data_IF_525849147485
#
_entry.id   IF_525849147485
#
_cell.length_a   1.000
_cell.length_b   1.000
_cell.length_c   1.000
_cell.angle_alpha   90.00
_cell.angle_beta   90.00
_cell.angle_gamma   90.00
#
_symmetry.space_group_name_H-M   'P 1'
#
loop_
_entity.id
_entity.type
_entity.pdbx_description
1 polymer ?
#
# COMPACT_ATOMS: atom_id res chain seq x y z
N UNK A 1 -44.83 16.06 -17.26
CA UNK A 1 -44.05 17.26 -16.26
C UNK A 1 -44.03 16.41 -14.54
N UNK A 2 -43.90 16.16 -13.63
CA UNK A 2 -42.18 16.51 -14.09
C UNK A 2 -41.85 15.28 -13.16
N UNK A 3 -40.42 14.47 -13.73
CA UNK A 3 -40.29 13.40 -12.65
C UNK A 3 -39.02 14.26 -11.80
N UNK A 4 -38.62 14.58 -10.68
CA UNK A 4 -37.97 15.07 -9.88
C UNK A 4 -36.43 14.07 -9.69
N UNK A 5 -35.55 14.85 -9.97
CA UNK A 5 -34.33 13.88 -10.08
C UNK A 5 -34.06 14.26 -8.80
N UNK A 6 -33.69 12.76 -7.79
CA UNK A 6 -33.04 12.90 -6.51
C UNK A 6 -31.37 13.33 -6.93
N UNK A 7 -31.18 14.47 -6.37
CA UNK A 7 -29.73 15.15 -6.16
C UNK A 7 -28.70 14.46 -5.35
N UNK A 8 -27.91 12.75 -5.40
CA UNK A 8 -27.13 12.52 -4.43
C UNK A 8 -25.88 12.99 -4.05
N UNK A 9 -25.97 14.10 -3.25
CA UNK A 9 -24.97 14.75 -3.01
C UNK A 9 -23.81 13.73 -2.81
N UNK A 10 -22.59 14.34 -3.28
CA UNK A 10 -21.44 13.16 -3.17
C UNK A 10 -20.98 14.47 -1.82
N UNK A 11 -20.17 13.51 -0.85
CA UNK A 11 -19.37 14.30 0.35
C UNK A 11 -18.50 14.37 0.31
N UNK A 12 -17.72 15.48 -0.03
CA UNK A 12 -16.62 16.37 0.02
C UNK A 12 -15.34 16.77 1.33
N UNK A 13 -14.67 16.14 1.35
CA UNK A 13 -13.85 16.55 2.12
C UNK A 13 -12.38 16.76 2.24
N UNK A 14 -12.01 17.79 2.50
CA UNK A 14 -10.87 18.66 2.10
C UNK A 14 -9.64 17.73 3.30
N UNK A 15 -8.41 17.10 3.19
CA UNK A 15 -7.50 16.93 3.60
C UNK A 15 -6.41 17.81 3.12
N UNK A 16 -5.40 18.19 4.30
CA UNK A 16 -3.64 18.72 4.12
C UNK A 16 -3.16 18.43 4.84
N UNK A 17 -1.96 18.42 4.42
CA UNK A 17 -0.85 17.70 4.41
C UNK A 17 -0.53 17.40 5.90
N UNK A 18 1.10 17.19 6.61
CA UNK A 18 2.02 17.81 7.58
C UNK A 18 3.45 17.98 6.73
N UNK A 19 3.79 17.65 5.51
CA UNK A 19 4.96 17.88 4.62
C UNK A 19 4.55 18.76 3.24
N UNK A 20 5.00 19.56 3.39
CA UNK A 20 4.62 20.70 2.29
C UNK A 20 4.76 20.19 0.66
N UNK A 21 4.03 19.05 0.19
CA UNK A 21 3.64 19.11 -1.28
C UNK A 21 2.54 18.16 -1.31
N UNK A 22 1.67 18.53 -1.50
CA UNK A 22 0.18 17.98 -2.46
C UNK A 22 -0.82 17.73 -1.14
N UNK A 23 -2.07 18.50 -1.27
CA UNK A 23 -3.53 17.99 -1.00
C UNK A 23 -4.11 17.02 -1.79
N UNK A 24 -4.61 16.65 -1.15
CA UNK A 24 -5.44 15.12 -1.42
C UNK A 24 -6.79 15.54 -1.31
N UNK A 25 -7.99 15.55 -2.51
CA UNK A 25 -9.30 15.88 -1.56
C UNK A 25 -9.72 14.54 -2.18
N UNK A 26 -11.02 13.68 -0.82
CA UNK A 26 -11.70 12.77 -0.42
C UNK A 26 -12.89 13.08 -0.71
N UNK A 27 -13.33 12.22 -1.78
CA UNK A 27 -15.02 12.29 -2.05
C UNK A 27 -15.70 10.81 -1.61
N UNK A 28 -16.10 11.01 -0.87
CA UNK A 28 -16.49 9.46 -0.28
C UNK A 28 -18.20 9.60 -0.50
N UNK A 29 -18.53 8.29 -1.09
CA UNK A 29 -19.67 8.02 -2.08
C UNK A 29 -21.10 8.14 -1.06
N UNK A 30 -21.85 8.61 -1.41
CA UNK A 30 -22.86 8.99 -0.53
C UNK A 30 -23.45 7.46 -0.23
N UNK A 31 -23.38 6.93 0.42
CA UNK A 31 -23.96 5.22 1.33
C UNK A 31 -25.05 5.80 1.52
N UNK A 32 -26.86 5.21 0.84
CA UNK A 32 -28.05 5.32 0.71
C UNK A 32 -28.24 5.31 2.28
N UNK A 33 -28.25 6.89 2.40
CA UNK A 33 -28.45 6.94 4.08
C UNK A 33 -30.20 6.69 4.83
N UNK A 34 -30.26 6.56 5.46
CA UNK A 34 -31.20 5.80 6.66
C UNK A 34 -31.71 4.23 6.56
N UNK A 35 -30.86 3.62 7.76
CA UNK A 35 -31.19 3.12 8.59
C UNK A 35 -30.51 2.72 9.40
N UNK A 36 -30.48 2.89 11.00
CA UNK A 36 -30.31 2.06 11.86
C UNK A 36 -28.59 2.50 12.77
N UNK A 37 -28.70 4.09 12.54
CA UNK A 37 -27.30 4.40 14.06
C UNK A 37 -27.61 3.15 15.55
N UNK A 38 -28.49 2.43 15.33
CA UNK A 38 -28.65 1.72 16.90
C UNK A 38 -28.17 -0.12 16.66
N UNK A 39 -27.88 -0.49 16.11
CA UNK A 39 -27.16 -1.78 15.43
C UNK A 39 -25.60 -1.82 15.82
N UNK A 40 -25.14 -1.00 15.99
CA UNK A 40 -23.49 -1.03 16.13
C UNK A 40 -22.81 -2.12 17.06
N UNK A 41 -23.39 -3.09 17.74
CA UNK A 41 -23.53 -3.76 18.92
C UNK A 41 -23.40 -5.30 18.95
N UNK A 42 -23.48 -6.07 17.21
CA UNK A 42 -22.71 -7.27 17.41
C UNK A 42 -21.83 -7.89 16.58
N UNK A 43 -20.93 -7.38 16.42
CA UNK A 43 -19.45 -7.45 16.12
C UNK A 43 -18.46 -7.47 17.41
N UNK A 44 -17.49 -7.90 17.32
CA UNK A 44 -16.74 -7.02 18.40
C UNK A 44 -15.78 -5.57 17.97
N UNK A 45 -16.21 -4.61 18.39
CA UNK A 45 -16.23 -3.13 18.28
C UNK A 45 -14.58 -3.68 18.79
N UNK A 46 -13.71 -2.73 18.21
CA UNK A 46 -12.37 -2.52 18.66
C UNK A 46 -11.83 -2.87 20.05
N UNK A 47 -12.46 -3.03 20.76
CA UNK A 47 -12.43 -3.05 22.35
C UNK A 47 -11.44 -4.05 22.77
N UNK A 48 -10.68 -4.79 22.16
CA UNK A 48 -9.61 -5.87 22.91
C UNK A 48 -8.79 -5.72 22.34
N UNK A 49 -7.88 -4.83 21.59
CA UNK A 49 -6.07 -4.66 21.38
C UNK A 49 -6.45 -3.43 22.80
N UNK A 50 -5.37 -4.00 23.59
CA UNK A 50 -5.07 -3.22 24.78
C UNK A 50 -4.27 -2.17 24.18
N UNK A 51 -4.44 -0.94 23.52
CA UNK A 51 -4.13 0.35 23.23
C UNK A 51 -4.18 0.92 24.82
N UNK A 52 -3.05 0.58 25.68
CA UNK A 52 -3.32 1.34 27.31
C UNK A 52 -2.59 2.80 26.23
N UNK A 53 -3.55 3.69 25.78
CA UNK A 53 -3.19 4.94 26.20
C UNK A 53 -3.77 5.07 27.71
N UNK A 54 -2.65 5.95 28.12
CA UNK A 54 -3.52 6.33 29.53
C UNK A 54 -4.32 7.03 29.46
N UNK A 55 -5.35 7.22 29.94
CA UNK A 55 -6.27 8.00 29.97
C UNK A 55 -6.18 9.55 29.67
N UNK A 56 -6.23 10.07 28.62
CA UNK A 56 -6.67 11.49 28.10
C UNK A 56 -8.11 11.56 27.34
N UNK A 57 -8.84 11.87 28.32
CA UNK A 57 -10.04 12.37 27.21
C UNK A 57 -9.76 13.46 26.49
N UNK A 58 -10.91 13.62 25.50
CA UNK A 58 -10.85 15.07 25.47
C UNK A 58 -10.95 16.45 26.18
N UNK A 59 -9.70 16.23 26.63
CA UNK A 59 -9.64 17.89 27.49
C UNK A 59 -8.46 18.73 26.61
N UNK A 60 -8.80 19.74 26.37
CA UNK A 60 -8.06 20.76 25.58
C UNK A 60 -6.69 20.58 25.68
N UNK A 61 -6.04 20.30 24.58
CA UNK A 61 -4.83 20.23 24.03
C UNK A 61 -5.20 21.74 23.93
N UNK A 62 -5.07 22.40 24.82
CA UNK A 62 -3.64 24.25 24.13
C UNK A 62 -2.40 23.77 24.92
N UNK A 63 -1.87 22.95 24.19
CA UNK A 63 -0.39 22.98 24.33
C UNK A 63 0.33 24.47 23.74
N UNK A 64 0.56 25.09 24.68
CA UNK A 64 1.14 26.75 24.16
C UNK A 64 2.08 26.88 23.14
N UNK A 65 2.60 25.50 23.15
CA UNK A 65 3.56 25.59 21.79
C UNK A 65 3.09 24.38 20.49
N UNK A 66 1.86 23.97 20.50
CA UNK A 66 1.64 23.69 19.06
C UNK A 66 1.23 24.33 17.95
N UNK A 67 1.81 24.63 17.52
CA UNK A 67 1.45 26.41 15.83
C UNK A 67 -0.21 25.53 15.60
N UNK A 68 -1.18 26.23 15.14
CA UNK A 68 -2.08 25.90 14.69
C UNK A 68 -2.55 25.20 13.48
N UNK A 69 -1.16 25.19 12.83
CA UNK A 69 -1.00 24.95 11.38
C UNK A 69 -1.00 22.78 11.62
N UNK A 70 -0.02 22.91 12.70
CA UNK A 70 0.27 21.21 13.53
C UNK A 70 -1.24 21.10 13.97
N UNK A 71 -1.85 21.52 14.61
CA UNK A 71 -3.29 20.91 15.21
C UNK A 71 -4.18 20.49 13.89
N UNK A 72 -4.52 21.20 12.79
CA UNK A 72 -5.23 21.24 11.59
C UNK A 72 -4.71 20.07 10.59
N UNK A 73 -3.50 20.06 10.93
CA UNK A 73 -2.90 18.52 10.19
C UNK A 73 -3.08 17.52 10.82
N UNK A 74 -3.11 17.36 11.98
CA UNK A 74 -3.52 16.34 13.06
C UNK A 74 -4.99 16.16 12.69
N UNK A 75 -5.75 16.44 13.03
CA UNK A 75 -7.40 16.60 12.78
C UNK A 75 -7.70 15.79 11.35
N UNK A 76 -7.21 16.21 10.04
CA UNK A 76 -7.35 16.05 9.01
C UNK A 76 -6.45 14.92 8.55
N UNK A 77 -5.64 14.40 9.32
CA UNK A 77 -5.14 12.76 8.83
C UNK A 77 -5.65 12.04 9.85
N UNK A 78 -6.56 12.14 10.96
CA UNK A 78 -7.69 11.60 11.15
C UNK A 78 -9.07 11.31 10.80
N UNK A 79 -9.21 12.02 10.38
CA UNK A 79 -10.26 12.07 9.14
C UNK A 79 -10.25 11.18 8.38
N UNK A 80 -9.05 11.14 7.33
CA UNK A 80 -9.12 9.91 6.03
C UNK A 80 -8.86 8.85 7.04
N UNK A 81 -8.32 8.41 7.98
CA UNK A 81 -7.97 7.46 9.06
C UNK A 81 -9.62 6.45 9.30
N UNK A 82 -10.53 7.71 10.20
CA UNK A 82 -11.91 7.44 10.53
C UNK A 82 -12.83 6.97 9.48
N UNK A 83 -12.31 7.52 8.31
CA UNK A 83 -13.15 7.15 7.19
C UNK A 83 -13.02 5.75 6.90
N UNK A 84 -11.57 5.90 6.18
CA UNK A 84 -11.38 4.46 5.59
C UNK A 84 -11.90 3.13 6.31
N UNK A 85 -12.10 3.12 7.63
CA UNK A 85 -12.09 2.35 8.69
C UNK A 85 -13.70 2.23 9.01
N UNK A 86 -14.33 3.60 8.51
CA UNK A 86 -16.25 3.04 8.95
C UNK A 86 -16.86 2.88 7.34
N UNK A 87 -15.99 3.19 6.35
CA UNK A 87 -16.54 2.59 4.64
C UNK A 87 -15.85 0.97 4.72
N UNK A 88 -14.77 0.60 5.43
CA UNK A 88 -14.48 -0.77 5.29
C UNK A 88 -15.30 -1.55 6.10
N UNK A 89 -15.59 -1.19 7.16
CA UNK A 89 -16.26 -2.00 8.20
C UNK A 89 -17.66 -2.02 7.63
N UNK A 90 -18.30 -0.99 7.23
CA UNK A 90 -19.53 -0.87 6.74
C UNK A 90 -19.67 -2.38 5.53
N UNK A 91 -18.35 -2.01 4.23
CA UNK A 91 -18.32 -3.03 3.43
C UNK A 91 -18.58 -4.62 4.13
N UNK A 92 -17.34 -4.80 5.16
CA UNK A 92 -17.45 -5.92 5.65
C UNK A 92 -18.84 -6.42 6.41
N UNK A 93 -19.47 -5.52 7.07
CA UNK A 93 -20.77 -5.55 7.60
C UNK A 93 -21.98 -5.96 6.47
N UNK A 94 -21.65 -5.15 5.61
CA UNK A 94 -22.81 -5.44 4.31
C UNK A 94 -22.72 -6.72 3.76
N UNK A 95 -21.25 -7.54 3.85
CA UNK A 95 -20.85 -8.99 3.41
C UNK A 95 -20.86 -8.41 1.99
N UNK A 96 -19.74 -7.70 1.61
CA UNK A 96 -19.23 -7.61 0.20
C UNK A 96 -17.67 -8.08 -0.01
N UNK A 97 -17.26 -8.74 1.12
CA UNK A 97 -16.23 -9.80 0.85
C UNK A 97 -16.39 -10.95 0.20
N UNK A 98 -15.52 -11.52 -0.03
CA UNK A 98 -15.88 -13.37 -0.49
C UNK A 98 -15.92 -13.74 1.03
N UNK A 99 -15.23 -13.25 2.05
CA UNK A 99 -15.25 -13.60 3.67
C UNK A 99 -14.95 -12.88 4.84
N UNK A 100 -15.32 -13.01 5.87
CA UNK A 100 -15.04 -12.33 7.10
C UNK A 100 -14.12 -12.65 7.72
N UNK A 101 -13.17 -11.19 7.98
CA UNK A 101 -12.00 -11.14 8.21
C UNK A 101 -11.99 -11.26 9.95
N UNK A 102 -12.03 -13.09 10.26
CA UNK A 102 -12.32 -13.34 11.78
C UNK A 102 -10.76 -13.28 12.42
N UNK A 103 -10.73 -12.46 14.17
CA UNK A 103 -9.52 -12.90 14.30
C UNK A 103 -8.22 -13.91 13.89
N UNK A 104 -7.27 -13.40 13.41
CA UNK A 104 -6.32 -14.20 12.82
C UNK A 104 -5.25 -14.19 13.58
N UNK A 105 -4.62 -15.81 14.17
CA UNK A 105 -4.19 -16.32 14.25
C UNK A 105 -2.45 -15.57 14.42
N UNK A 106 -1.62 -14.56 15.31
CA UNK A 106 -0.59 -14.08 14.64
C UNK A 106 0.58 -14.11 15.81
N UNK A 107 1.56 -14.39 15.34
CA UNK A 107 2.86 -14.33 15.79
C UNK A 107 3.92 -13.76 15.33
N UNK A 108 4.66 -13.18 16.07
CA UNK A 108 5.79 -12.93 15.71
C UNK A 108 7.50 -14.13 15.72
N UNK A 109 8.05 -14.68 14.38
CA UNK A 109 8.67 -15.42 14.88
C UNK A 109 9.77 -15.03 15.69
N UNK A 110 10.28 -15.93 16.43
CA UNK A 110 11.47 -16.12 16.96
C UNK A 110 12.89 -16.34 16.22
N UNK A 111 13.65 -15.11 16.10
CA UNK A 111 14.89 -15.03 15.20
C UNK A 111 15.08 -13.11 15.31
N UNK A 112 16.86 -12.91 14.32
CA UNK A 112 16.71 -11.97 14.09
C UNK A 112 15.96 -10.98 13.70
N UNK A 113 15.16 -11.33 12.64
CA UNK A 113 14.19 -10.73 11.49
C UNK A 113 13.15 -10.47 12.39
N UNK A 114 12.32 -11.16 13.11
CA UNK A 114 10.83 -11.00 14.01
C UNK A 114 10.04 -11.09 12.65
N UNK A 115 9.88 -11.60 12.02
CA UNK A 115 8.42 -11.71 11.11
C UNK A 115 7.40 -11.67 11.30
N UNK A 116 6.43 -11.76 11.43
CA UNK A 116 4.99 -11.60 11.44
C UNK A 116 4.30 -12.39 11.01
N UNK A 117 3.85 -13.48 11.36
CA UNK A 117 3.48 -14.81 10.90
C UNK A 117 1.89 -14.76 10.93
N UNK A 118 0.89 -15.14 9.84
CA UNK A 118 -0.55 -14.38 10.11
C UNK A 118 -1.10 -15.93 9.46
N UNK A 119 -1.79 -16.33 10.17
CA UNK A 119 -2.58 -17.25 9.37
C UNK A 119 -3.98 -17.11 8.91
N UNK A 120 -4.13 -17.16 7.80
CA UNK A 120 -5.29 -16.89 7.11
C UNK A 120 -5.79 -17.87 5.97
N UNK A 121 -6.59 -19.01 6.29
CA UNK A 121 -6.94 -20.03 5.80
C UNK A 121 -8.33 -20.09 5.06
N UNK A 122 -9.27 -18.72 4.84
CA UNK A 122 -9.70 -18.33 4.10
C UNK A 122 -9.21 -17.62 2.95
N UNK A 123 -8.32 -16.87 3.25
CA UNK A 123 -7.29 -16.18 1.92
C UNK A 123 -7.13 -17.52 0.68
N UNK A 124 -6.84 -18.75 1.36
CA UNK A 124 -6.24 -19.47 0.77
C UNK A 124 -7.39 -20.55 -0.34
N UNK A 125 -8.43 -20.89 0.44
CA UNK A 125 -9.54 -21.38 -0.31
C UNK A 125 -10.24 -20.28 -1.02
N UNK A 126 -10.44 -19.04 -0.55
CA UNK A 126 -11.80 -18.53 -1.39
C UNK A 126 -11.39 -17.52 -2.13
N UNK A 127 -10.20 -16.82 -2.30
CA UNK A 127 -9.47 -16.09 -3.02
C UNK A 127 -9.65 -16.57 -4.67
N UNK A 128 -9.65 -15.31 -5.65
CA UNK A 128 -9.66 -15.44 -6.92
C UNK A 128 -8.28 -16.59 -7.59
N UNK A 129 -8.63 -17.45 -8.30
CA UNK A 129 -7.35 -17.66 -8.92
C UNK A 129 -6.80 -16.91 -9.57
N UNK A 130 -5.33 -16.61 -9.42
CA UNK A 130 -4.51 -15.67 -10.09
C UNK A 130 -4.43 -16.20 -11.45
N UNK A 131 -4.23 -14.67 -12.24
CA UNK A 131 -3.58 -14.83 -13.66
C UNK A 131 -2.59 -15.34 -14.16
N UNK A 132 -2.79 -15.72 -14.86
CA UNK A 132 -0.90 -16.57 -15.37
C UNK A 132 -0.85 -15.30 -16.39
N UNK A 133 0.91 -15.12 -16.34
CA UNK A 133 1.48 -13.92 -17.15
C UNK A 133 3.11 -14.92 -17.47
N UNK A 134 3.44 -14.34 -18.18
CA UNK A 134 4.40 -14.62 -18.74
C UNK A 134 5.67 -13.58 -19.25
N UNK A 135 5.33 -11.83 -19.44
CA UNK A 135 5.67 -10.96 -19.21
C UNK A 135 5.66 -9.82 -17.90
N UNK A 136 6.82 -9.29 -18.03
CA UNK A 136 6.50 -8.28 -17.21
C UNK A 136 5.93 -6.86 -18.15
N UNK A 137 5.71 -6.62 -18.72
CA UNK A 137 5.36 -6.42 -19.88
C UNK A 137 4.02 -6.37 -20.59
N UNK A 138 3.29 -7.37 -20.19
CA UNK A 138 1.94 -8.08 -20.37
C UNK A 138 0.58 -6.57 -20.48
N UNK A 139 0.50 -6.64 -21.55
CA UNK A 139 -0.52 -5.86 -21.84
C UNK A 139 -1.87 -5.86 -21.53
N UNK A 140 -2.82 -4.99 -21.29
CA UNK A 140 -3.90 -5.19 -20.36
C UNK A 140 -4.67 -5.80 -21.67
N UNK A 141 -5.40 -6.27 -20.33
CA UNK A 141 -6.75 -7.50 -21.76
C UNK A 141 -8.10 -6.95 -21.07
N UNK A 142 -8.87 -6.33 -21.52
CA UNK A 142 -9.99 -6.28 -21.40
C UNK A 142 -11.00 -7.44 -21.43
N UNK A 143 -10.91 -8.44 -21.82
CA UNK A 143 -11.31 -9.19 -21.98
C UNK A 143 -11.54 -10.73 -20.56
N UNK A 144 -10.35 -10.41 -20.11
CA UNK A 144 -9.81 -11.04 -18.21
C UNK A 144 -10.44 -10.04 -17.72
N UNK A 145 -10.57 -10.62 -16.36
CA UNK A 145 -10.85 -9.51 -14.76
C UNK A 145 -10.14 -8.69 -14.96
N UNK A 146 -10.62 -6.95 -14.78
CA UNK A 146 -10.24 -5.83 -14.26
C UNK A 146 -11.15 -5.95 -13.89
N UNK A 147 -10.68 -3.91 -12.65
CA UNK A 147 -11.54 -3.48 -12.06
C UNK A 147 -12.63 -2.87 -12.72
N UNK A 148 -12.77 -2.47 -13.61
CA UNK A 148 -14.17 -2.26 -14.14
C UNK A 148 -14.74 -2.89 -14.34
N UNK A 149 -14.81 -4.65 -14.01
CA UNK A 149 -15.69 -5.45 -13.77
C UNK A 149 -15.73 -5.70 -12.31
N UNK A 150 -15.76 -5.01 -11.42
CA UNK A 150 -16.16 -5.19 -9.96
C UNK A 150 -17.82 -4.47 -9.74
N UNK A 151 -18.41 -4.98 -8.57
CA UNK A 151 -19.19 -4.08 -7.85
C UNK A 151 -19.27 -2.76 -7.67
N UNK A 152 -20.17 -2.19 -7.89
CA UNK A 152 -20.09 -0.68 -7.23
C UNK A 152 -20.10 -1.01 -5.77
N UNK A 153 -20.31 -1.71 -5.44
CA UNK A 153 -20.88 -1.81 -3.32
C UNK A 153 -19.23 -2.00 -3.33
N UNK A 154 -18.42 -2.16 -4.07
CA UNK A 154 -16.86 -2.63 -3.68
C UNK A 154 -16.30 -1.32 -3.93
N UNK A 155 -16.58 -0.36 -4.31
CA UNK A 155 -15.68 1.30 -4.15
C UNK A 155 -16.28 1.67 -2.94
N UNK A 156 -15.00 2.46 -2.03
CA UNK A 156 -15.26 3.11 -1.33
C UNK A 156 -15.12 4.25 -1.25
N UNK A 157 -14.07 5.12 -2.24
CA UNK A 157 -14.43 6.76 -2.19
C UNK A 157 -13.28 6.79 -3.52
N UNK A 158 -13.09 7.81 -3.89
CA UNK A 158 -11.95 8.42 -4.84
C UNK A 158 -11.58 9.58 -4.17
N UNK A 159 -10.32 9.63 -4.83
CA UNK A 159 -9.05 10.15 -4.90
C UNK A 159 -8.92 11.16 -5.49
N UNK A 160 -9.23 12.96 -5.36
CA UNK A 160 -8.91 13.74 -6.37
C UNK A 160 -7.21 14.26 -6.00
N UNK A 161 -6.37 14.58 -6.29
CA UNK A 161 -5.36 14.95 -6.42
C UNK A 161 -5.51 17.15 -6.28
N UNK A 162 -4.93 17.35 -6.10
CA UNK A 162 -6.54 18.87 -5.43
C UNK A 162 -4.88 19.74 -6.45
N UNK A 163 -3.62 19.36 -6.37
CA UNK A 163 -2.39 20.15 -7.18
C UNK A 163 -2.39 19.37 -8.87
N UNK A 164 -3.15 19.36 -9.19
CA UNK A 164 -3.08 18.03 -10.21
C UNK A 164 -1.74 17.24 -9.77
N UNK A 165 -1.71 15.80 -10.89
CA UNK A 165 -0.94 14.82 -11.33
C UNK A 165 0.45 15.25 -12.04
N UNK A 166 1.35 14.48 -11.77
CA UNK A 166 2.64 15.23 -11.91
C UNK A 166 2.80 15.11 -13.20
N UNK A 167 2.43 14.16 -13.88
CA UNK A 167 2.12 14.04 -15.43
C UNK A 167 1.42 15.45 -16.08
N UNK A 168 0.72 16.33 -15.84
CA UNK A 168 0.26 17.16 -15.95
C UNK A 168 0.63 18.34 -15.78
N UNK A 169 2.03 18.48 -15.12
CA UNK A 169 2.64 19.92 -14.76
C UNK A 169 2.95 20.96 -16.40
N UNK A 170 2.56 20.40 -17.67
CA UNK A 170 2.58 20.70 -18.67
C UNK A 170 1.56 20.69 -19.80
N UNK A 171 0.65 20.11 -19.32
CA UNK A 171 -0.66 20.06 -20.20
C UNK A 171 -1.93 20.85 -20.16
N UNK A 172 -2.35 21.77 -20.66
CA UNK A 172 -3.74 22.70 -20.47
C UNK A 172 -4.89 21.94 -21.08
N UNK A 173 -5.10 20.85 -21.16
CA UNK A 173 -5.87 19.89 -21.95
C UNK A 173 -7.11 19.68 -20.87
N UNK A 174 -8.82 19.92 -21.43
CA UNK A 174 -9.66 19.81 -20.57
C UNK A 174 -10.11 18.17 -21.03
N UNK A 175 -8.88 17.31 -20.89
CA UNK A 175 -9.82 16.01 -20.42
C UNK A 175 -11.26 15.83 -19.61
N UNK A 176 -11.91 15.04 -19.31
CA UNK A 176 -12.28 14.53 -18.15
C UNK A 176 -11.22 13.57 -17.44
N UNK A 177 -11.27 13.83 -16.17
CA UNK A 177 -10.10 12.91 -15.65
C UNK A 177 -10.54 11.67 -15.21
N UNK A 178 -9.65 10.66 -15.84
CA UNK A 178 -10.05 9.28 -15.38
C UNK A 178 -9.87 9.27 -13.24
N UNK A 179 -10.94 7.99 -13.16
CA UNK A 179 -11.17 8.70 -11.79
C UNK A 179 -10.05 7.57 -10.91
N UNK A 180 -9.53 7.79 -9.72
CA UNK A 180 -9.08 7.26 -9.26
C UNK A 180 -9.35 6.97 -7.70
N UNK A 181 -9.78 5.24 -7.88
CA UNK A 181 -10.64 4.89 -6.99
C UNK A 181 -10.25 4.00 -5.64
N UNK A 182 -10.92 4.02 -4.54
CA UNK A 182 -10.03 2.88 -3.38
C UNK A 182 -11.62 2.25 -3.16
N UNK A 183 -10.99 1.06 -3.78
CA UNK A 183 -12.22 -0.17 -3.47
C UNK A 183 -11.46 -1.23 -2.14
N UNK A 184 -12.80 -2.17 -1.49
CA UNK A 184 -12.02 -2.92 -0.68
C UNK A 184 -11.70 -4.20 -1.50
N UNK A 185 -10.72 -4.32 -1.09
CA UNK A 185 -9.39 -5.89 -1.16
C UNK A 185 -10.95 -7.25 -0.98
N UNK A 186 -11.75 -7.51 -1.95
CA UNK A 186 -13.04 -8.72 -1.63
C UNK A 186 -12.50 -10.12 -1.08
N UNK A 187 -10.79 -9.92 -1.24
CA UNK A 187 -10.18 -11.13 -0.28
C UNK A 187 -9.29 -10.42 0.54
N UNK A 188 -9.56 -9.82 2.05
CA UNK A 188 -8.70 -8.95 2.70
C UNK A 188 -7.46 -10.09 3.35
N UNK A 189 -6.51 -9.54 3.27
CA UNK A 189 -5.19 -10.11 3.93
C UNK A 189 -5.19 -9.28 5.54
N UNK A 190 -5.59 -8.58 5.97
CA UNK A 190 -5.65 -8.05 7.58
C UNK A 190 -6.82 -6.91 7.08
N UNK A 191 -7.30 -6.10 8.03
CA UNK A 191 -7.92 -4.60 8.70
C UNK A 191 -7.53 -3.82 7.48
N UNK A 192 -8.63 -2.90 7.42
CA UNK A 192 -8.24 -2.03 6.19
C UNK A 192 -7.81 -2.51 4.74
N UNK A 193 -7.44 -3.51 4.64
CA UNK A 193 -6.79 -4.07 2.85
C UNK A 193 -7.68 -3.63 2.03
N UNK A 194 -7.40 -2.89 1.47
CA UNK A 194 -8.06 -1.38 -0.40
C UNK A 194 -6.95 -2.01 -1.03
N UNK A 195 -7.58 -1.54 -1.93
CA UNK A 195 -6.56 -1.52 -3.46
C UNK A 195 -7.22 0.33 -4.20
N UNK A 196 -6.03 1.31 -3.97
CA UNK A 196 -5.90 2.24 -4.66
C UNK A 196 -6.15 1.42 -6.54
N UNK A 197 -6.87 2.12 -6.85
CA UNK A 197 -6.62 1.88 -9.02
C UNK A 197 -7.09 3.37 -9.38
N UNK A 198 -5.48 3.75 -9.70
CA UNK A 198 -5.51 5.15 -10.30
C UNK A 198 -6.34 4.89 -12.10
N UNK A 199 -6.57 5.70 -12.39
CA UNK A 199 -6.93 6.08 -13.97
C UNK A 199 -8.19 5.17 -14.31
N UNK A 200 -8.98 4.27 -13.26
CA UNK A 200 -9.70 3.13 -13.51
C UNK A 200 -10.29 3.34 -15.41
N UNK A 201 -10.47 4.25 -15.93
CA UNK A 201 -10.87 4.08 -16.96
C UNK A 201 -9.72 4.49 -17.91
N UNK A 202 -8.75 4.15 -17.84
CA UNK A 202 -7.37 4.05 -18.85
C UNK A 202 -7.25 2.62 -18.91
N UNK A 203 -7.77 2.00 -18.38
CA UNK A 203 -7.42 0.46 -18.62
C UNK A 203 -5.61 0.31 -18.66
N UNK A 204 -4.77 1.27 -17.52
CA UNK A 204 -3.27 0.93 -17.41
C UNK A 204 -3.26 -0.55 -17.12
N UNK A 205 -2.42 -1.30 -17.43
CA UNK A 205 -1.71 -2.66 -17.33
C UNK A 205 -0.67 -2.04 -15.67
N UNK A 206 -0.97 -3.77 -15.13
CA UNK A 206 -0.17 -3.57 -13.94
C UNK A 206 1.25 -3.12 -14.29
N UNK A 207 1.63 -1.94 -14.54
CA UNK A 207 3.10 -1.41 -14.47
C UNK A 207 2.96 -0.04 -13.69
N UNK A 208 3.61 -0.06 -13.05
CA UNK A 208 3.95 2.01 -11.88
C UNK A 208 4.40 2.75 -13.43
N UNK A 209 2.91 3.71 -12.57
CA UNK A 209 3.00 4.72 -13.37
C UNK A 209 3.55 5.93 -12.20
N UNK A 210 3.83 7.25 -12.75
CA UNK A 210 4.32 8.27 -11.92
C UNK A 210 2.77 8.76 -11.01
N UNK A 211 2.24 8.92 -11.84
CA UNK A 211 1.02 9.46 -10.97
C UNK A 211 0.47 8.30 -9.89
N UNK A 212 0.32 7.24 -10.38
CA UNK A 212 -0.10 6.21 -9.43
C UNK A 212 0.74 5.90 -8.37
N UNK A 213 2.37 6.30 -8.57
CA UNK A 213 3.06 6.13 -7.43
C UNK A 213 2.94 7.39 -6.37
N UNK A 214 2.35 8.67 -7.53
CA UNK A 214 2.28 9.71 -6.30
C UNK A 214 0.83 9.71 -5.58
N UNK A 215 -0.50 9.21 -5.65
CA UNK A 215 -1.72 8.91 -5.27
C UNK A 215 -0.87 7.62 -4.14
N UNK A 216 -0.50 6.88 -4.28
CA UNK A 216 0.05 5.79 -3.30
C UNK A 216 0.73 6.95 -2.18
N UNK A 217 1.86 7.22 -2.45
CA UNK A 217 2.31 8.32 -1.52
C UNK A 217 1.72 8.68 -0.71
N UNK A 218 0.86 9.99 -1.73
CA UNK A 218 0.08 10.73 -1.07
C UNK A 218 -1.08 10.28 -0.23
N UNK A 219 -1.63 8.88 -0.52
CA UNK A 219 -2.64 8.47 0.44
C UNK A 219 -1.79 7.47 1.61
N UNK A 220 -0.75 7.43 1.52
CA UNK A 220 0.39 7.24 3.22
C UNK A 220 0.11 7.94 3.82
N UNK A 221 0.40 9.32 3.40
CA UNK A 221 1.23 10.41 3.89
C UNK A 221 -0.76 11.47 4.36
N UNK A 222 -1.76 10.69 4.17
CA UNK A 222 -3.02 11.22 4.78
C UNK A 222 -3.08 10.21 5.41
N UNK A 223 -2.72 8.88 6.24
CA UNK A 223 -2.93 8.31 7.18
C UNK A 223 -1.82 8.49 8.53
N UNK A 224 -2.77 8.59 9.62
CA UNK A 224 -1.55 9.14 11.12
C UNK A 224 -0.89 7.79 11.32
N UNK A 225 -1.85 6.84 11.02
CA UNK A 225 -1.66 5.16 11.36
C UNK A 225 -0.12 4.98 11.03
N UNK A 226 1.06 4.18 11.90
CA UNK A 226 2.18 4.20 11.46
C UNK A 226 2.14 2.63 10.56
N UNK A 227 0.91 2.26 11.32
CA UNK A 227 0.25 0.71 10.75
C UNK A 227 -0.08 0.69 9.37
N UNK A 228 -0.71 1.82 8.77
CA UNK A 228 -0.61 2.01 7.37
C UNK A 228 0.18 1.76 6.59
N UNK A 229 0.40 0.89 5.55
CA UNK A 229 1.72 0.35 4.57
C UNK A 229 0.22 0.58 2.97
N UNK A 230 1.20 0.41 2.40
CA UNK A 230 1.12 0.11 0.66
C UNK A 230 2.21 -0.52 0.15
N UNK A 231 1.81 -1.74 -0.83
CA UNK A 231 2.58 -2.13 -1.48
C UNK A 231 1.85 -2.53 -3.01
N UNK A 232 2.86 -2.89 -4.06
CA UNK A 232 2.59 -3.26 -5.25
C UNK A 232 3.52 -4.06 -5.41
N UNK A 233 2.61 -5.15 -6.30
CA UNK A 233 3.38 -6.62 -7.01
C UNK A 233 3.17 -5.71 -8.61
N UNK A 234 4.38 -6.34 -9.20
CA UNK A 234 4.00 -6.13 -10.67
C UNK A 234 4.20 -7.41 -11.45
N UNK A 235 3.20 -7.10 -12.24
CA UNK A 235 3.24 -8.40 -13.51
C UNK A 235 4.66 -9.42 -13.19
N UNK A 236 4.57 -10.96 -12.72
CA UNK A 236 5.44 -11.52 -12.65
C UNK A 236 5.98 -11.80 -11.55
N UNK A 237 6.08 -10.32 -10.63
CA UNK A 237 6.09 -10.27 -9.30
C UNK A 237 4.89 -10.64 -8.23
N UNK A 238 4.26 -11.13 -8.75
CA UNK A 238 3.40 -11.92 -7.81
C UNK A 238 1.89 -11.26 -7.95
N UNK A 239 1.96 -9.92 -8.85
CA UNK A 239 0.68 -9.46 -8.95
C UNK A 239 -0.60 -10.82 -9.85
N UNK A 240 -2.27 -10.32 -9.39
CA UNK A 240 -2.98 -11.11 -9.60
C UNK A 240 -3.90 -10.90 -10.51
N UNK A 241 -4.00 -9.63 -11.01
CA UNK A 241 -5.16 -8.90 -11.80
C UNK A 241 -3.57 -8.12 -12.69
N UNK A 242 -3.88 -8.09 -14.10
CA UNK A 242 -3.49 -6.52 -14.92
C UNK A 242 -4.55 -5.63 -15.17
N UNK A 243 -4.57 -4.79 -13.98
CA UNK A 243 -4.72 -3.70 -14.10
C UNK A 243 -4.27 -2.74 -12.97
N UNK A 244 -3.71 -1.56 -13.70
CA UNK A 244 -2.83 -0.75 -12.51
C UNK A 244 -3.55 -0.88 -10.97
N UNK A 245 -3.07 -1.46 -9.77
CA UNK A 245 -3.21 -1.47 -8.57
C UNK A 245 -2.65 -1.33 -7.37
N UNK A 246 -2.36 -0.58 -6.22
CA UNK A 246 -1.74 -0.71 -5.14
C UNK A 246 -2.59 -1.07 -4.18
N UNK A 247 -2.04 -1.94 -3.19
CA UNK A 247 -2.81 -2.60 -1.74
C UNK A 247 -2.14 -1.93 -0.89
N UNK A 248 -3.05 -1.31 -0.38
CA UNK A 248 -3.25 -0.91 0.69
C UNK A 248 -3.58 -2.03 2.30
N UNK A 249 -3.13 -2.24 3.61
CA UNK A 249 -3.85 -2.35 4.66
C UNK A 249 -2.89 -1.54 6.15
N UNK A 250 -3.72 -2.15 7.32
CA UNK A 250 -3.52 -1.68 8.36
C UNK A 250 -2.84 -3.21 9.74
N UNK A 251 -1.76 -3.01 9.66
CA UNK A 251 -1.34 -4.15 10.74
C UNK A 251 -0.55 -3.26 11.88
N UNK A 252 -1.03 -3.89 13.05
CA UNK A 252 -0.51 -2.97 14.21
C UNK A 252 0.63 -4.10 14.58
N UNK A 253 1.40 -4.44 14.19
CA UNK A 253 2.77 -5.30 14.56
C UNK A 253 3.90 -3.74 13.71
N UNK A 254 5.25 -3.96 14.36
CA UNK A 254 6.51 -3.27 13.68
C UNK A 254 6.73 -4.79 12.60
N UNK A 255 7.07 -4.58 11.48
CA UNK A 255 7.99 -5.20 10.53
C UNK A 255 9.41 -5.18 10.57
N UNK A 256 10.11 -5.93 9.99
CA UNK A 256 11.55 -6.01 10.33
C UNK A 256 11.95 -5.31 9.03
N UNK A 257 11.30 -4.72 7.71
CA UNK A 257 11.30 -3.88 6.71
C UNK A 257 11.69 -2.47 7.59
N UNK A 258 10.99 -2.12 8.42
CA UNK A 258 11.41 -0.87 8.79
C UNK A 258 11.79 -0.40 9.40
N UNK A 259 13.12 -1.54 10.22
CA UNK A 259 14.23 -1.09 10.47
C UNK A 259 15.70 -1.31 9.87
N UNK A 260 15.46 -1.86 8.59
CA UNK A 260 16.79 -2.34 7.75
C UNK A 260 17.24 -1.32 7.40
N UNK A 261 19.12 -1.36 7.59
CA UNK A 261 19.48 -0.29 7.29
C UNK A 261 20.05 -0.24 5.58
N UNK A 262 20.51 0.60 5.21
CA UNK A 262 21.11 0.39 3.56
C UNK A 262 21.58 1.69 3.50
N UNK A 263 23.12 0.82 2.63
CA UNK A 263 23.99 2.21 2.17
C UNK A 263 23.78 2.59 1.29
N UNK A 264 24.61 3.84 0.76
CA UNK A 264 23.96 4.61 -0.27
C UNK A 264 24.56 3.97 -1.70
N UNK A 265 24.04 4.34 -2.70
CA UNK A 265 24.72 4.07 -4.22
C UNK A 265 24.58 4.66 -4.76
N UNK A 266 23.81 5.95 -5.44
CA UNK A 266 23.85 7.10 -6.17
C UNK A 266 22.43 7.74 -5.79
N UNK A 267 22.55 8.98 -6.23
CA UNK A 267 21.50 10.13 -5.92
C UNK A 267 21.16 9.91 -4.26
N UNK A 268 19.28 9.92 -4.32
CA UNK A 268 18.64 9.30 -3.29
C UNK A 268 18.60 7.80 -2.83
N UNK A 269 19.40 7.17 -3.78
CA UNK A 269 19.19 5.49 -4.00
C UNK A 269 20.21 5.00 -2.81
N UNK A 270 19.30 4.16 -2.00
CA UNK A 270 20.25 3.09 -0.84
C UNK A 270 19.82 1.81 -1.55
N UNK A 271 20.84 1.00 -1.30
CA UNK A 271 21.10 -0.15 -1.00
C UNK A 271 20.74 -1.21 0.23
N UNK A 272 19.95 -2.04 -0.12
CA UNK A 272 19.32 -2.59 1.63
C UNK A 272 20.48 -3.21 1.94
N UNK A 273 20.55 -3.68 3.32
CA UNK A 273 21.74 -4.45 3.50
C UNK A 273 21.14 -5.58 4.48
N UNK A 274 20.51 -4.80 5.65
CA UNK A 274 19.73 -6.24 6.66
C UNK A 274 18.83 -7.04 5.75
N UNK A 275 18.63 -6.87 4.47
CA UNK A 275 17.10 -7.18 3.52
C UNK A 275 17.81 -8.80 3.20
N UNK A 276 16.66 -9.99 3.45
CA UNK A 276 17.06 -11.38 3.21
C UNK A 276 17.23 -10.81 1.47
N UNK A 277 16.48 -10.98 1.06
CA UNK A 277 16.26 -10.26 -0.72
C UNK A 277 17.09 -8.66 -1.07
N UNK A 278 17.89 -9.08 -1.94
CA UNK A 278 18.86 -7.99 -2.28
C UNK A 278 17.56 -7.17 -3.41
N UNK A 279 17.67 -5.78 -2.37
CA UNK A 279 16.84 -4.58 -2.74
C UNK A 279 17.09 -3.26 -2.56
N UNK A 280 16.53 -2.17 -3.09
CA UNK A 280 16.80 -1.00 -2.94
C UNK A 280 15.32 -0.10 -1.83
N UNK A 281 16.04 1.28 -1.54
CA UNK A 281 15.21 1.76 -0.13
C UNK A 281 15.66 3.34 -0.88
N UNK A 282 14.49 3.74 -0.59
CA UNK A 282 14.43 5.30 -0.82
C UNK A 282 13.77 6.11 0.26
N UNK A 283 13.89 7.14 1.08
CA UNK A 283 13.35 7.66 2.36
C UNK A 283 12.89 9.04 1.96
N UNK A 284 12.30 9.71 2.39
CA UNK A 284 11.21 10.67 2.38
C UNK A 284 11.36 11.08 4.24
N UNK A 285 11.81 12.32 4.69
CA UNK A 285 11.61 12.86 5.23
C UNK A 285 10.61 14.61 5.50
N UNK A 286 10.91 15.55 4.80
CA UNK A 286 10.52 16.43 4.80
C UNK A 286 10.75 16.86 2.89
N UNK A 287 10.55 18.35 2.35
CA UNK A 287 10.87 18.27 1.31
C UNK A 287 10.17 18.20 0.10
N UNK A 288 10.61 18.23 -1.19
CA UNK A 288 10.02 18.06 -2.57
C UNK A 288 9.80 16.59 -2.53
N UNK A 289 8.47 15.99 -2.07
CA UNK A 289 7.83 14.76 -2.19
C UNK A 289 7.75 14.87 -4.18
N UNK A 290 7.51 15.83 -4.62
CA UNK A 290 7.38 15.32 -6.60
C UNK A 290 9.05 15.12 -7.12
N UNK A 291 9.75 15.33 -6.11
CA UNK A 291 11.06 15.12 -6.69
C UNK A 291 11.57 13.79 -6.22
N UNK A 292 10.96 13.59 -4.87
CA UNK A 292 11.11 12.49 -4.30
C UNK A 292 10.31 11.21 -5.42
N UNK A 293 8.79 11.10 -5.61
CA UNK A 293 8.19 10.49 -6.69
C UNK A 293 9.15 9.74 -7.98
N UNK A 294 9.72 11.22 -8.61
CA UNK A 294 10.33 10.82 -9.84
C UNK A 294 11.45 10.05 -9.31
N UNK A 295 12.24 10.25 -8.55
CA UNK A 295 13.50 9.46 -7.90
C UNK A 295 12.94 8.29 -8.51
N UNK A 296 12.14 7.51 -7.17
CA UNK A 296 11.36 5.94 -7.13
C UNK A 296 10.79 5.90 -8.31
N UNK A 297 10.19 6.29 -9.48
CA UNK A 297 9.66 6.21 -10.86
C UNK A 297 10.90 5.77 -11.65
N UNK A 298 11.80 6.43 -11.80
CA UNK A 298 12.87 6.72 -12.60
C UNK A 298 13.47 4.50 -12.18
N UNK A 299 13.81 4.30 -10.97
CA UNK A 299 14.13 3.65 -10.92
C UNK A 299 12.95 1.96 -11.45
N UNK A 300 11.38 2.12 -10.90
CA UNK A 300 10.71 1.48 -11.40
C UNK A 300 10.69 1.49 -12.96
N UNK A 301 11.16 2.44 -13.65
CA UNK A 301 11.17 2.42 -15.00
C UNK A 301 11.75 1.59 -15.54
N UNK A 302 13.13 1.98 -15.20
CA UNK A 302 14.12 1.01 -15.27
C UNK A 302 13.66 -0.10 -15.43
N UNK A 303 13.44 -1.14 -14.05
CA UNK A 303 12.69 -2.17 -14.16
C UNK A 303 11.97 -2.39 -14.87
N UNK A 304 11.14 -1.83 -15.05
CA UNK A 304 10.00 -2.75 -16.11
C UNK A 304 10.25 -2.58 -17.71
N UNK A 305 11.66 -1.49 -18.18
CA UNK A 305 12.21 -1.50 -19.06
C UNK A 305 13.14 -2.99 -20.03
N UNK A 306 13.58 -2.86 -18.45
CA UNK A 306 14.68 -4.35 -18.48
C UNK A 306 13.61 -5.44 -17.97
N UNK A 307 12.35 -5.60 -17.98
CA UNK A 307 11.31 -6.38 -17.60
C UNK A 307 11.70 -7.52 -16.54
N UNK A 308 12.33 -6.98 -15.80
CA UNK A 308 12.64 -6.95 -14.49
C UNK A 308 11.12 -7.07 -13.07
N UNK A 309 10.73 -8.25 -12.76
CA UNK A 309 9.94 -8.37 -11.80
C UNK A 309 10.26 -7.90 -10.50
N UNK A 310 9.26 -7.04 -9.79
CA UNK A 310 9.59 -6.15 -8.50
C UNK A 310 8.33 -5.63 -8.24
N UNK A 311 8.86 -5.65 -6.61
CA UNK A 311 7.87 -5.66 -5.67
C UNK A 311 8.20 -4.08 -4.68
N UNK A 312 7.05 -3.45 -4.55
CA UNK A 312 7.07 -2.38 -3.98
C UNK A 312 6.70 -2.13 -2.30
N UNK A 313 7.41 -1.69 -1.37
CA UNK A 313 6.57 -1.51 -0.02
C UNK A 313 7.00 -0.17 0.77
N UNK A 314 5.55 0.31 0.90
CA UNK A 314 5.64 2.08 0.92
C UNK A 314 5.17 1.59 2.58
N UNK A 315 5.81 2.56 3.39
CA UNK A 315 5.63 2.13 5.06
C UNK A 315 6.49 3.73 5.46
N UNK A 316 5.89 3.70 6.91
CA UNK A 316 6.36 4.58 7.97
C UNK A 316 7.98 3.87 9.06
N UNK A 317 8.93 3.74 9.05
CA UNK A 317 9.88 3.09 9.75
C UNK A 317 11.03 4.02 10.18
N UNK A 318 11.97 3.85 10.55
CA UNK A 318 13.37 4.17 11.05
C UNK A 318 14.32 4.56 9.81
N UNK A 319 14.91 5.76 10.15
CA UNK A 319 15.93 6.13 8.89
C UNK A 319 16.78 4.67 8.10
N UNK A 320 17.52 4.68 6.95
CA UNK A 320 18.17 3.72 6.44
C UNK A 320 19.76 3.93 7.18
N UNK A 321 20.31 4.77 7.84
CA UNK A 321 20.96 5.34 8.28
C UNK A 321 21.01 6.42 9.41
N UNK A 322 21.57 6.28 10.58
CA UNK A 322 21.39 7.02 11.62
C UNK A 322 22.15 8.41 11.23
N UNK A 323 22.77 8.43 10.61
CA UNK A 323 23.27 10.57 10.36
C UNK A 323 22.51 11.13 9.87
N UNK A 324 22.53 12.35 10.34
CA UNK A 324 22.18 13.74 10.16
C UNK A 324 20.42 13.83 9.95
N UNK A 325 19.70 12.87 10.41
CA UNK A 325 18.32 12.87 10.33
C UNK A 325 17.70 13.10 11.57
N UNK A 326 17.05 14.38 12.01
CA UNK A 326 16.58 15.00 13.55
C UNK A 326 15.53 13.83 13.94
N UNK A 327 14.84 13.31 12.48
CA UNK A 327 13.59 12.60 12.71
C UNK A 327 14.02 11.17 13.15
N UNK A 328 13.42 10.39 14.20
CA UNK A 328 13.22 8.96 14.30
C UNK A 328 12.67 8.20 13.59
N UNK A 329 11.54 8.89 12.78
CA UNK A 329 10.43 8.03 11.89
C UNK A 329 10.76 8.92 10.52
N UNK A 330 10.91 8.04 9.16
CA UNK A 330 10.76 8.82 8.28
C UNK A 330 9.47 7.56 7.30
N UNK A 331 9.34 8.58 6.23
CA UNK A 331 8.41 7.64 4.94
C UNK A 331 9.68 6.21 4.58
N UNK A 332 9.38 5.50 4.18
CA UNK A 332 10.31 4.32 3.38
C UNK A 332 9.80 3.79 2.13
N UNK A 333 10.38 4.20 0.87
CA UNK A 333 9.81 2.95 -0.13
C UNK A 333 10.84 2.32 0.01
N UNK A 334 10.88 0.75 0.13
CA UNK A 334 11.23 -0.54 -0.48
C UNK A 334 11.23 -0.97 -1.91
N UNK A 335 12.32 -1.49 -2.68
CA UNK A 335 11.86 -1.61 -4.05
C UNK A 335 12.81 -2.91 -4.11
N UNK A 336 11.94 -4.66 -4.25
CA UNK A 336 12.91 -5.63 -4.72
C UNK A 336 12.90 -6.04 -5.99
N UNK A 337 13.89 -5.81 -7.00
CA UNK A 337 14.28 -6.39 -8.43
C UNK A 337 13.80 -7.98 -7.91
N UNK A 338 13.65 -8.98 -8.53
CA UNK A 338 13.29 -10.55 -8.59
C UNK A 338 13.49 -11.30 -9.53
N UNK A 339 13.36 -12.72 -9.04
CA UNK A 339 13.35 -13.34 -10.34
C UNK A 339 11.96 -13.19 -10.55
N UNK A 340 12.05 -13.52 -12.18
CA UNK A 340 10.45 -13.44 -12.17
C UNK A 340 9.25 -15.01 -11.89
N UNK A 341 8.67 -15.13 -11.58
CA UNK A 341 7.17 -16.37 -10.82
C UNK A 341 6.54 -16.37 -12.61
N UNK A 342 6.79 -17.14 -13.11
CA UNK A 342 6.26 -17.07 -14.62
C UNK A 342 5.07 -18.28 -14.58
N UNK A 343 3.80 -18.29 -15.43
CA UNK A 343 3.10 -18.70 -15.51
C UNK A 343 2.10 -19.37 -14.12
N UNK A 344 1.61 -20.43 -13.65
CA UNK A 344 0.35 -20.92 -13.37
C UNK A 344 1.51 -20.83 -11.41
N UNK A 345 0.76 -20.04 -10.76
CA UNK A 345 1.64 -20.20 -9.26
C UNK A 345 1.27 -21.40 -8.45
N UNK A 346 2.18 -21.84 -7.79
CA UNK A 346 1.83 -22.99 -6.70
C UNK A 346 1.08 -22.40 -5.77
N UNK A 347 0.25 -23.34 -5.26
CA UNK A 347 -0.75 -22.27 -3.87
C UNK A 347 -0.38 -22.76 -2.81
N UNK A 348 0.49 -24.03 -2.76
CA UNK A 348 1.24 -25.05 -1.79
C UNK A 348 2.19 -23.93 -0.93
N UNK A 349 3.09 -23.20 -1.76
CA UNK A 349 4.29 -22.34 -1.36
C UNK A 349 3.42 -20.83 -1.15
N UNK A 350 4.61 -20.75 0.18
CA UNK A 350 4.36 -19.36 0.37
C UNK A 350 4.58 -18.74 -0.55
N UNK A 351 3.43 -17.52 -0.88
CA UNK A 351 3.72 -17.09 -2.04
C UNK A 351 4.80 -15.30 -1.92
N UNK A 352 5.60 -15.70 -2.04
CA UNK A 352 6.72 -14.04 -1.51
C UNK A 352 6.06 -12.61 -2.36
N UNK A 353 5.86 -12.18 -2.35
CA UNK A 353 4.49 -11.22 -2.83
C UNK A 353 5.34 -9.73 -1.99
N UNK A 354 4.56 -8.75 -2.07
CA UNK A 354 5.42 -7.71 -1.48
C UNK A 354 4.93 -7.33 0.50
N UNK A 355 4.15 -7.97 0.81
CA UNK A 355 3.82 -8.59 2.38
C UNK A 355 4.82 -9.70 2.60
N UNK A 356 5.67 -10.25 2.22
CA UNK A 356 6.04 -11.48 2.75
C UNK A 356 7.54 -10.92 2.91
N UNK A 357 8.32 -10.09 1.79
CA UNK A 357 9.18 -9.18 1.97
C UNK A 357 9.53 -7.87 2.26
N UNK A 358 8.32 -7.22 2.88
CA UNK A 358 8.45 -6.64 3.87
C UNK A 358 8.25 -7.23 5.25
N UNK A 359 8.23 -8.52 5.50
CA UNK A 359 7.73 -9.35 6.45
C UNK A 359 6.38 -9.69 7.61
N UNK A 360 5.52 -9.38 6.73
CA UNK A 360 4.13 -9.93 7.21
C UNK A 360 4.41 -11.54 6.21
N UNK A 361 3.87 -12.18 6.72
CA UNK A 361 3.86 -13.81 6.32
C UNK A 361 2.14 -13.93 6.46
N UNK A 362 1.92 -14.20 4.95
CA UNK A 362 0.45 -14.68 4.68
C UNK A 362 0.04 -16.05 5.02
N UNK A 363 0.63 -16.83 6.11
CA UNK A 363 0.37 -18.68 5.79
C UNK A 363 -0.93 -19.21 6.03
N UNK A 364 -1.26 -19.72 4.51
CA UNK A 364 -2.13 -20.52 4.22
C UNK A 364 -2.63 -21.87 4.76
N UNK A 365 -1.87 -22.20 5.56
CA UNK A 365 -2.13 -23.41 6.24
C UNK A 365 -1.52 -23.50 7.64
N UNK A 366 -2.22 -24.56 8.35
CA UNK A 366 -1.67 -24.79 9.88
C UNK A 366 -0.69 -25.39 10.10
N UNK A 367 0.38 -26.96 9.40
CA UNK A 367 0.71 -27.01 9.51
C UNK A 367 2.18 -26.13 9.25
N UNK A 368 2.38 -25.62 8.17
CA UNK A 368 3.41 -24.79 7.81
C UNK A 368 3.01 -23.61 8.86
N UNK A 369 1.99 -23.38 9.43
CA UNK A 369 2.36 -22.29 10.34
C UNK A 369 2.70 -22.60 11.77
N UNK A 370 2.63 -23.53 12.05
CA UNK A 370 3.31 -24.12 13.20
C UNK A 370 4.74 -24.30 13.11
N UNK A 371 5.08 -24.76 11.98
CA UNK A 371 6.72 -24.96 11.90
C UNK A 371 7.90 -24.09 10.76
N UNK A 372 7.26 -22.85 10.86
CA UNK A 372 7.62 -21.45 10.16
C UNK A 372 8.77 -20.89 11.22
N UNK A 373 9.42 -21.00 10.91
CA UNK A 373 11.27 -20.11 11.40
C UNK A 373 12.00 -19.17 11.12
N UNK A 374 12.13 -18.44 11.24
CA UNK A 374 12.79 -17.08 11.20
C UNK A 374 13.58 -17.29 9.88
N UNK A 375 14.56 -18.63 10.31
CA UNK A 375 15.85 -18.59 8.93
C UNK A 375 15.00 -19.20 7.88
N UNK A 376 14.10 -20.03 7.77
CA UNK A 376 13.67 -20.71 7.11
C UNK A 376 12.92 -19.66 5.95
N UNK A 377 12.35 -18.90 6.34
CA UNK A 377 11.92 -17.21 5.91
C UNK A 377 12.50 -16.49 4.92
N UNK A 378 13.97 -16.42 5.94
CA UNK A 378 14.69 -15.44 5.09
C UNK A 378 15.49 -15.80 3.82
N UNK A 379 15.96 -17.32 4.08
CA UNK A 379 16.14 -18.21 3.13
C UNK A 379 15.05 -18.30 1.79
N UNK A 380 13.74 -18.11 1.87
CA UNK A 380 13.09 -18.42 0.80
C UNK A 380 12.68 -17.02 0.75
N UNK A 381 12.81 -15.70 1.01
CA UNK A 381 13.07 -14.50 0.40
C UNK A 381 14.06 -14.21 0.07
N UNK A 382 15.26 -15.22 0.61
CA UNK A 382 17.00 -14.73 -0.58
C UNK A 382 16.84 -15.31 -2.08
N UNK A 383 16.13 -16.31 -1.87
CA UNK A 383 16.18 -17.23 -3.27
C UNK A 383 15.19 -16.04 -4.39
N UNK A 384 13.93 -15.68 -3.78
CA UNK A 384 13.83 -14.60 -4.86
C UNK A 384 14.25 -13.72 -5.56
N UNK A 385 15.68 -13.21 -5.08
CA UNK A 385 16.64 -12.23 -5.37
C UNK A 385 17.20 -12.60 -6.89
N UNK A 386 17.30 -11.32 -7.39
CA UNK A 386 18.37 -11.54 -8.61
C UNK A 386 19.59 -12.24 -8.39
N UNK A 387 20.05 -12.73 -9.65
CA UNK A 387 21.10 -13.80 -9.82
C UNK A 387 22.76 -12.49 -9.29
N UNK A 388 23.42 -12.90 -8.75
CA UNK A 388 24.37 -11.67 -8.64
C UNK A 388 24.95 -10.92 -9.74
N UNK A 389 25.13 -11.62 -11.17
CA UNK A 389 25.70 -10.71 -12.00
C UNK A 389 24.56 -9.76 -12.38
N UNK A 390 23.21 -10.00 -12.33
CA UNK A 390 21.93 -9.40 -12.82
C UNK A 390 21.84 -8.23 -11.82
N UNK A 391 22.15 -8.90 -10.39
CA UNK A 391 22.13 -7.73 -9.91
C UNK A 391 23.32 -6.66 -9.49
N UNK A 392 24.08 -6.93 -9.96
CA UNK A 392 25.26 -6.31 -9.98
C UNK A 392 25.61 -5.40 -11.35
N UNK A 393 24.99 -5.71 -12.53
CA UNK A 393 24.36 -4.74 -13.56
C UNK A 393 23.52 -3.88 -13.38
N UNK A 394 22.46 -4.20 -12.41
CA UNK A 394 21.26 -3.67 -12.43
C UNK A 394 22.10 -2.07 -11.16
N UNK A 395 22.53 -2.54 -10.58
CA UNK A 395 23.48 -1.66 -9.52
C UNK A 395 24.38 -0.75 -10.26
N UNK A 396 24.92 -1.02 -11.01
CA UNK A 396 25.86 -0.16 -12.07
C UNK A 396 25.21 1.02 -12.94
N UNK A 397 23.63 0.41 -13.92
CA UNK A 397 22.94 1.26 -14.17
C UNK A 397 21.99 2.29 -13.44
N UNK A 398 21.44 1.57 -11.95
CA UNK A 398 21.33 3.06 -11.37
C UNK A 398 22.31 3.57 -10.61
N UNK A 399 23.38 3.30 -10.70
CA UNK A 399 24.74 4.83 -10.67
C UNK A 399 24.98 5.39 -11.50
N UNK A 400 24.08 5.05 -12.91
CA UNK A 400 24.47 6.05 -13.94
C UNK A 400 23.55 6.46 -13.81
N UNK A 401 21.79 6.05 -13.61
CA UNK A 401 20.58 6.79 -13.58
C UNK A 401 20.93 7.86 -12.65
N UNK A 402 21.44 7.80 -11.78
CA UNK A 402 21.24 8.78 -10.51
C UNK A 402 22.43 9.41 -10.33
N UNK A 403 23.63 9.49 -11.39
CA UNK A 403 24.81 10.46 -11.20
C UNK A 403 24.67 11.57 -12.55
N UNK A 404 23.00 11.86 -12.92
CA UNK A 404 22.90 13.31 -13.64
C UNK A 404 21.89 13.67 -12.69
#
# INVERSE_FOLDING_TARGET
MSKQSRNDSLITEKCKFPYSSGDLLVHFLPTSANEDQNQLSKYPSAKNYPLRFKDGGVEELQDKHTSPMQIVNLRYTLQFDIQLRNAWDKAMNQGYFRYTLDELQTKVLPGPAGYVAQRNLKRATQRRKPGSFFTVKQPFDGTRFNFNKINAKEILFELCPQHGLISQEHNDEESIPSRNLVIINVSPVEYCNILLVPAIEDCLPQAVTINGLQLAMEMLLLSSQRGFRIGFNSICGFASVNHLHFHAYCINYELPSEKWNGKPISGPCMELVDSPAKGFGFQYVNGDLRCFIKNIYRLTSLLHEKEIAHNIFITRGKPFQKNNISSDVVVRVLVWPRVSSLGAKDENVLSVAFCELAGHLIVKNESQFEIITDESISSLIHEISLPESEFKELRQNIQNLYSE
#
